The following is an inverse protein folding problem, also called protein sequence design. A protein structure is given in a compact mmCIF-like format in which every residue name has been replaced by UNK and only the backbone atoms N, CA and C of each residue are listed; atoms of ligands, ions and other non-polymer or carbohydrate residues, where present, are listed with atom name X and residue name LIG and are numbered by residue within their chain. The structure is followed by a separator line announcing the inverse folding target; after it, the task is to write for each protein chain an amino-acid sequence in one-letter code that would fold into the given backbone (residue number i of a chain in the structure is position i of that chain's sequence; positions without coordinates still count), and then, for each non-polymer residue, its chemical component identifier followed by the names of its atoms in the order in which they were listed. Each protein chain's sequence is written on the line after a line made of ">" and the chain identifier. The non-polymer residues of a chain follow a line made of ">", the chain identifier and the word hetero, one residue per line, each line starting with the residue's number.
data_IF_985252327223
#
_entry.id   IF_985252327223
#
_cell.length_a   1.000
_cell.length_b   1.000
_cell.length_c   1.000
_cell.angle_alpha   90.00
_cell.angle_beta   90.00
_cell.angle_gamma   90.00
#
_symmetry.space_group_name_H-M   'P 1'
#
loop_
_entity.id
_entity.type
_entity.pdbx_description
1 polymer ?
#
# COMPACT_ATOMS: atom_id res chain seq x y z
N UNK A 1 -7.12 1.68 -4.44
CA UNK A 1 -6.40 1.87 -3.06
C UNK A 1 -7.40 0.50 -2.31
N UNK A 2 -7.21 0.04 -1.46
CA UNK A 2 -7.34 -0.90 -0.69
C UNK A 2 -7.46 -0.61 1.04
N UNK A 3 -8.48 -0.77 1.67
CA UNK A 3 -8.52 -1.06 3.29
C UNK A 3 -8.74 -2.45 3.46
N UNK A 4 -7.99 -2.73 4.22
CA UNK A 4 -8.30 -3.99 5.05
C UNK A 4 -7.95 -4.09 6.39
N UNK A 5 -8.53 -4.63 7.36
CA UNK A 5 -8.59 -4.88 8.91
C UNK A 5 -8.04 -6.42 9.07
N UNK A 6 -6.73 -6.15 10.20
CA UNK A 6 -6.44 -7.71 10.86
C UNK A 6 -5.98 -7.14 11.77
N UNK A 7 -6.25 -8.34 12.82
CA UNK A 7 -6.16 -7.87 14.49
C UNK A 7 -6.49 -6.38 15.00
N UNK A 8 -7.49 -5.61 14.93
CA UNK A 8 -7.69 -4.42 14.90
C UNK A 8 -6.79 -3.37 14.23
N UNK A 9 -5.90 -3.93 13.41
CA UNK A 9 -4.72 -2.62 13.08
C UNK A 9 -5.76 -2.49 11.26
N UNK A 10 -5.43 -1.44 10.72
CA UNK A 10 -5.92 -1.21 9.40
C UNK A 10 -4.85 -0.98 8.76
N UNK A 11 -5.17 -1.79 7.76
CA UNK A 11 -4.10 -1.27 6.20
C UNK A 11 -4.24 -0.64 5.33
N UNK A 12 -3.64 0.33 4.93
CA UNK A 12 -3.93 0.71 3.48
C UNK A 12 -3.12 0.16 2.48
N UNK A 13 -3.27 -0.25 1.80
CA UNK A 13 -3.09 -1.01 0.39
C UNK A 13 -2.89 -0.44 -0.73
N UNK A 14 -1.74 0.06 -1.05
CA UNK A 14 -1.47 0.77 -2.68
C UNK A 14 -1.37 -0.16 -4.06
N UNK A 15 -1.58 -0.01 -5.04
CA UNK A 15 -1.45 -0.89 -6.35
C UNK A 15 -1.15 0.20 -7.13
N UNK A 16 -0.03 0.56 -7.80
CA UNK A 16 0.58 1.22 -9.39
C UNK A 16 -0.27 0.73 -10.17
N UNK A 17 -0.74 1.70 -10.87
CA UNK A 17 -1.77 0.72 -12.38
C UNK A 17 -0.72 0.91 -13.11
N UNK A 18 -0.57 -0.63 -13.56
CA UNK A 18 0.45 -1.17 -14.75
C UNK A 18 -0.77 -1.33 -16.09
N UNK A 19 0.05 -1.23 -17.22
CA UNK A 19 -0.65 -1.17 -18.61
C UNK A 19 -1.12 -2.41 -19.11
N UNK A 20 -0.23 -3.44 -18.17
CA UNK A 20 -0.51 -4.64 -19.20
C UNK A 20 -0.67 -6.00 -18.12
N UNK A 21 -2.21 -6.34 -18.14
CA UNK A 21 -2.69 -7.72 -18.26
C UNK A 21 -3.72 -7.79 -19.13
N UNK A 22 -4.01 -8.85 -19.91
CA UNK A 22 -5.17 -8.92 -21.02
C UNK A 22 -6.55 -9.62 -19.88
N UNK A 23 -6.06 -10.46 -18.66
CA UNK A 23 -6.81 -10.70 -17.77
C UNK A 23 -7.03 -10.54 -16.23
N UNK A 24 -7.85 -9.92 -16.02
CA UNK A 24 -8.05 -9.53 -14.79
C UNK A 24 -9.43 -10.43 -14.30
N UNK A 25 -9.32 -10.90 -12.92
CA UNK A 25 -10.38 -11.34 -12.20
C UNK A 25 -11.51 -10.73 -11.07
N UNK A 26 -12.26 -10.59 -11.42
CA UNK A 26 -13.23 -9.96 -10.39
C UNK A 26 -13.13 -10.35 -9.15
N UNK A 27 -12.56 -9.22 -7.71
CA UNK A 27 -13.09 -10.00 -6.75
C UNK A 27 -14.76 -10.30 -6.70
N UNK A 28 -14.90 -11.20 -6.00
CA UNK A 28 -15.92 -12.00 -5.37
C UNK A 28 -16.19 -12.16 -4.13
N UNK A 29 -17.33 -11.51 -3.65
CA UNK A 29 -17.60 -11.06 -2.17
C UNK A 29 -18.21 -12.37 -1.45
N UNK A 30 -17.10 -12.61 -0.30
CA UNK A 30 -17.43 -14.02 0.38
C UNK A 30 -16.34 -14.41 0.04
N UNK A 31 -15.29 -14.59 -0.95
CA UNK A 31 -14.25 -15.08 -0.78
C UNK A 31 -12.78 -14.70 -0.14
N UNK A 32 -12.15 -15.80 0.08
CA UNK A 32 -10.69 -15.37 0.88
C UNK A 32 -9.33 -15.25 -0.26
N UNK A 33 -8.80 -14.12 0.17
CA UNK A 33 -7.57 -13.69 -0.72
C UNK A 33 -6.30 -13.51 -0.21
N UNK A 34 -5.23 -14.82 -0.04
CA UNK A 34 -4.12 -13.91 0.31
C UNK A 34 -3.00 -13.29 0.24
N UNK A 35 -2.62 -12.08 0.86
CA UNK A 35 -1.95 -10.90 0.42
C UNK A 35 -0.74 -10.61 1.15
N UNK A 36 0.00 -10.90 0.59
CA UNK A 36 1.66 -10.50 1.31
C UNK A 36 1.99 -9.19 0.95
N UNK A 37 1.78 -8.64 2.25
CA UNK A 37 2.21 -7.05 2.56
C UNK A 37 3.31 -6.77 2.63
N UNK A 38 4.38 -5.80 1.76
CA UNK A 38 5.14 -5.58 1.76
C UNK A 38 5.15 -3.70 2.22
N UNK A 39 5.97 -3.35 2.97
CA UNK A 39 5.81 -2.01 3.82
C UNK A 39 6.61 -1.09 3.03
N UNK A 40 5.89 0.10 2.84
CA UNK A 40 6.63 1.03 2.55
C UNK A 40 7.98 1.68 3.25
N UNK A 41 7.51 1.49 4.88
CA UNK A 41 9.18 1.76 5.34
C UNK A 41 10.11 1.06 5.25
N UNK A 42 9.36 -0.20 4.72
CA UNK A 42 10.88 -1.48 4.90
C UNK A 42 11.52 -1.04 3.33
N UNK A 43 11.43 -0.44 2.60
CA UNK A 43 12.03 0.10 1.25
C UNK A 43 12.69 1.25 1.48
N UNK A 44 12.73 1.79 2.94
CA UNK A 44 13.89 3.25 2.60
C UNK A 44 15.10 2.99 2.31
N UNK A 45 15.86 4.15 1.77
CA UNK A 45 17.61 3.84 1.14
C UNK A 45 17.90 2.97 1.92
N UNK A 46 18.92 2.89 2.50
CA UNK A 46 20.15 2.07 3.29
C UNK A 46 21.31 3.02 2.49
N UNK A 47 22.49 3.54 3.33
CA UNK A 47 23.40 4.49 3.40
C UNK A 47 24.21 3.88 4.02
N UNK A 48 25.43 3.11 3.69
CA UNK A 48 26.70 2.43 4.62
C UNK A 48 25.74 1.42 5.38
N UNK A 49 25.20 0.91 4.98
CA UNK A 49 24.18 0.00 6.47
C UNK A 49 23.43 0.52 6.89
N UNK A 50 23.40 2.08 6.89
CA UNK A 50 21.99 2.83 8.11
C UNK A 50 21.42 2.84 6.70
N UNK A 51 20.14 2.19 7.51
CA UNK A 51 18.34 3.08 7.07
C UNK A 51 18.32 4.67 6.86
N UNK A 52 17.94 5.14 5.95
CA UNK A 52 17.94 6.65 6.14
C UNK A 52 16.48 6.66 6.85
N UNK A 53 16.62 7.53 8.20
CA UNK A 53 15.35 8.09 8.56
C UNK A 53 14.36 9.00 7.21
N UNK A 54 13.45 8.66 7.72
CA UNK A 54 12.13 9.91 6.63
C UNK A 54 12.43 11.35 7.28
N UNK A 55 12.61 12.15 6.47
CA UNK A 55 12.76 13.85 6.77
C UNK A 55 11.41 14.67 7.84
N UNK A 56 10.72 14.04 7.27
CA UNK A 56 9.30 14.68 7.71
C UNK A 56 8.84 13.56 9.11
N UNK A 57 8.84 13.75 10.56
CA UNK A 57 8.10 13.28 10.96
C UNK A 57 6.72 13.92 11.68
N UNK A 58 6.07 14.11 10.41
CA UNK A 58 4.74 15.19 10.62
C UNK A 58 3.54 13.69 11.06
N UNK A 59 2.48 14.26 11.85
CA UNK A 59 1.50 12.78 11.40
C UNK A 59 0.99 11.93 10.54
N UNK A 60 1.49 12.87 9.18
CA UNK A 60 1.27 12.30 7.51
C UNK A 60 2.26 12.20 7.59
N UNK A 61 2.65 11.07 6.97
CA UNK A 61 4.18 10.96 5.85
C UNK A 61 3.59 10.72 4.40
N UNK A 62 3.60 11.73 3.29
CA UNK A 62 2.99 11.35 1.86
C UNK A 62 4.33 11.02 1.11
N UNK A 63 3.72 10.13 0.01
CA UNK A 63 4.60 9.51 -0.75
C UNK A 63 4.04 9.70 -1.85
N UNK A 64 4.76 10.30 -2.81
CA UNK A 64 4.54 10.34 -4.21
C UNK A 64 4.25 9.23 -4.83
N UNK A 65 3.95 8.49 -5.88
CA UNK A 65 3.41 7.28 -6.51
C UNK A 65 3.20 7.27 -7.98
N UNK A 66 2.76 8.60 -8.46
CA UNK A 66 2.86 8.83 -9.91
C UNK A 66 2.81 10.73 -9.72
N UNK A 67 3.29 11.19 -11.22
CA UNK A 67 3.18 12.85 -10.97
C UNK A 67 2.38 13.33 -10.38
N UNK A 68 1.26 13.41 -10.61
CA UNK A 68 0.24 13.68 -9.86
C UNK A 68 -0.53 13.28 -8.81
N UNK A 69 0.13 12.02 -8.53
CA UNK A 69 -0.75 10.93 -7.32
C UNK A 69 0.03 10.90 -6.03
N UNK A 70 -0.65 12.05 -5.24
CA UNK A 70 0.52 11.65 -3.35
C UNK A 70 -0.68 10.77 -2.11
N UNK A 71 -0.12 9.84 -2.11
CA UNK A 71 -0.95 8.86 -0.87
C UNK A 71 0.23 9.14 -0.04
N UNK A 72 -0.77 9.50 1.16
CA UNK A 72 -0.28 9.30 2.81
C UNK A 72 -1.02 8.73 3.51
N UNK A 73 -0.04 8.45 5.24
CA UNK A 73 -0.37 7.64 6.01
C UNK A 73 -1.16 8.91 6.40
N UNK A 74 -1.74 7.95 7.57
CA UNK A 74 -3.01 8.72 8.48
C UNK A 74 -2.97 8.34 9.60
N UNK A 75 -2.23 8.61 10.14
CA UNK A 75 -2.45 8.06 12.31
C UNK A 75 -3.52 8.18 13.18
N UNK A 76 -4.17 9.33 12.55
CA UNK A 76 -5.41 10.19 13.05
C UNK A 76 -6.33 8.49 12.89
N UNK A 77 -5.70 7.88 11.89
CA UNK A 77 -6.98 6.53 12.16
C UNK A 77 -6.34 5.09 12.13
N UNK A 78 -5.07 5.69 12.87
CA UNK A 78 -4.11 4.08 13.39
C UNK A 78 -3.49 3.61 11.88
N UNK A 79 -3.04 4.30 11.00
CA UNK A 79 -2.96 3.70 9.56
C UNK A 79 -1.23 4.63 9.55
N UNK A 80 -0.53 4.00 10.32
CA UNK A 80 1.61 4.41 10.60
C UNK A 80 2.36 4.08 9.40
N UNK A 81 1.65 3.29 8.29
CA UNK A 81 2.35 2.78 7.03
C UNK A 81 1.73 2.65 5.97
N UNK A 82 2.19 2.69 4.62
CA UNK A 82 1.38 2.42 3.14
C UNK A 82 1.95 0.97 3.18
N UNK A 83 0.91 0.20 2.63
CA UNK A 83 1.69 -1.48 2.22
C UNK A 83 1.48 -1.28 0.87
N UNK A 84 1.83 -2.24 -0.09
CA UNK A 84 1.90 -3.27 -1.31
C UNK A 84 1.94 -4.70 -1.56
N UNK A 85 1.58 -4.83 -2.47
CA UNK A 85 1.57 -6.02 -2.56
C UNK A 85 1.32 -6.48 -4.31
N UNK A 86 2.02 -7.39 -4.27
CA UNK A 86 1.94 -7.85 -5.71
C UNK A 86 0.65 -8.65 -6.32
N UNK A 87 0.17 -9.64 -4.93
CA UNK A 87 -1.31 -10.43 -5.31
C UNK A 87 -2.96 -9.39 -5.44
N UNK A 88 -2.59 -8.44 -5.48
CA UNK A 88 -3.56 -7.85 -5.98
C UNK A 88 -3.44 -7.36 -7.50
N UNK A 89 -2.26 -7.63 -8.44
CA UNK A 89 -2.13 -7.66 -9.47
C UNK A 89 -3.17 -8.28 -10.26
N UNK A 90 -3.98 -7.92 -11.43
CA UNK A 90 -4.85 -8.95 -11.99
C UNK A 90 -5.85 -9.15 -11.31
N UNK A 91 -6.23 -8.18 -9.90
CA UNK A 91 -7.52 -7.93 -9.30
C UNK A 91 -8.14 -6.83 -9.28
N UNK A 92 -9.64 -7.17 -9.56
CA UNK A 92 -9.93 -5.47 -9.62
C UNK A 92 -11.39 -6.11 -8.47
N UNK A 93 -12.28 -4.73 -8.54
CA UNK A 93 -13.41 -4.49 -8.15
C UNK A 93 -13.88 -3.25 -8.67
N UNK A 94 -15.43 -3.38 -9.37
CA UNK A 94 -16.60 -2.30 -9.74
C UNK A 94 -17.41 -2.82 -9.07
N UNK A 95 -18.11 -1.82 -8.27
CA UNK A 95 -19.51 -1.74 -7.63
C UNK A 95 -20.33 -1.59 -8.84
#
# INVERSE_FOLDING_TARGET
>A
MIYAERNNSIFKIVSKKEHITKHYKKIKIGNNYDLNLDSRSSQTPIINGVKMSPVNLIDSMCYNYEENTQICTDAKNGIYDLYTTVNLKGLYYIK
#
